data_IF_499546351710
#
_entry.id   IF_499546351710
#
_cell.length_a   1.000
_cell.length_b   1.000
_cell.length_c   1.000
_cell.angle_alpha   90.00
_cell.angle_beta   90.00
_cell.angle_gamma   90.00
#
_symmetry.space_group_name_H-M   'P 1'
#
loop_
_entity.id
_entity.type
_entity.pdbx_description
1 polymer ?
#
# COMPACT_ATOMS: atom_id res chain seq x y z
N UNK A 1 -35.61 -2.60 -10.57
CA UNK A 1 -34.85 -1.65 -10.99
C UNK A 1 -33.59 -2.14 -12.01
N UNK A 2 -34.07 -1.57 -13.53
CA UNK A 2 -32.75 -1.51 -14.47
C UNK A 2 -32.05 0.03 -14.05
N UNK A 3 -30.97 -0.49 -13.65
CA UNK A 3 -29.80 0.51 -13.47
C UNK A 3 -28.98 0.58 -14.85
N UNK A 4 -29.64 1.92 -15.90
CA UNK A 4 -29.27 2.16 -16.71
C UNK A 4 -28.20 3.17 -16.24
N UNK A 5 -26.57 2.96 -15.75
CA UNK A 5 -25.62 3.46 -15.38
C UNK A 5 -25.05 3.62 -17.02
N UNK A 6 -24.57 5.18 -16.75
CA UNK A 6 -24.35 6.01 -17.80
C UNK A 6 -23.11 5.54 -18.13
N UNK A 7 -22.22 5.60 -19.38
CA UNK A 7 -21.02 4.81 -19.59
C UNK A 7 -19.88 5.76 -18.45
N UNK A 8 -20.20 6.83 -18.03
CA UNK A 8 -19.09 7.93 -17.04
C UNK A 8 -18.92 7.12 -15.94
N UNK A 9 -20.44 7.03 -15.14
CA UNK A 9 -20.32 5.85 -13.78
C UNK A 9 -19.88 4.47 -14.31
N UNK A 10 -20.04 3.79 -15.41
CA UNK A 10 -18.87 2.75 -15.23
C UNK A 10 -17.32 2.65 -15.30
N UNK A 11 -17.07 4.32 -16.15
CA UNK A 11 -15.73 4.33 -15.93
C UNK A 11 -15.09 4.65 -14.75
N UNK A 12 -15.75 5.96 -13.92
CA UNK A 12 -15.51 6.14 -12.29
C UNK A 12 -15.60 4.53 -11.88
N UNK A 13 -16.57 4.31 -11.43
CA UNK A 13 -16.18 2.38 -10.94
C UNK A 13 -14.57 1.56 -11.21
N UNK A 14 -14.78 1.68 -12.07
CA UNK A 14 -13.27 1.14 -13.12
C UNK A 14 -12.30 1.74 -12.47
N UNK A 15 -12.05 2.80 -12.47
CA UNK A 15 -11.27 3.83 -11.82
C UNK A 15 -10.66 3.48 -10.11
N UNK A 16 -11.90 3.45 -9.81
CA UNK A 16 -12.20 3.16 -7.88
C UNK A 16 -11.58 2.03 -7.67
N UNK A 17 -12.34 0.92 -8.53
CA UNK A 17 -11.62 -1.06 -8.25
C UNK A 17 -10.18 -0.77 -8.48
N UNK A 18 -10.01 -0.05 -9.48
CA UNK A 18 -8.12 -0.09 -10.36
C UNK A 18 -7.15 0.21 -9.04
N UNK A 19 -7.87 1.65 -8.45
CA UNK A 19 -6.46 2.19 -7.21
C UNK A 19 -7.28 1.53 -6.36
N UNK A 20 -8.21 1.15 -5.62
CA UNK A 20 -8.08 -0.01 -4.48
C UNK A 20 -7.71 -0.94 -4.56
N UNK A 21 -7.69 -2.17 -5.73
CA UNK A 21 -6.28 -3.25 -6.58
C UNK A 21 -4.82 -2.62 -5.74
N UNK A 22 -4.64 -1.45 -6.93
CA UNK A 22 -3.46 -1.05 -6.73
C UNK A 22 -2.78 -1.11 -5.50
N UNK A 23 -3.92 -0.29 -4.57
CA UNK A 23 -3.40 -0.03 -2.85
C UNK A 23 -3.62 -1.53 -2.08
N UNK A 24 -4.26 -2.46 -2.17
CA UNK A 24 -4.33 -3.47 -1.68
C UNK A 24 -2.92 -4.68 -2.19
N UNK A 25 -2.27 -4.20 -3.57
CA UNK A 25 -1.39 -5.47 -4.07
C UNK A 25 -0.12 -4.28 -3.24
N UNK A 26 0.15 -2.71 -2.81
CA UNK A 26 1.24 -1.94 -2.15
C UNK A 26 0.95 -2.85 -0.71
N UNK A 27 -0.32 -2.66 -0.14
CA UNK A 27 -0.53 -3.75 1.27
C UNK A 27 0.05 -5.29 1.37
N UNK A 28 -0.33 -6.20 0.40
CA UNK A 28 0.46 -7.38 0.30
C UNK A 28 1.86 -7.56 0.25
N UNK A 29 2.41 -6.19 -0.24
CA UNK A 29 3.64 -6.30 -0.62
C UNK A 29 4.44 -5.97 1.13
N UNK A 30 3.59 -5.13 2.39
CA UNK A 30 4.02 -5.00 3.53
C UNK A 30 4.79 -5.90 4.26
N UNK A 31 4.11 -7.04 4.48
CA UNK A 31 5.34 -8.12 5.37
C UNK A 31 6.45 -8.01 4.64
N UNK A 32 6.37 -8.15 3.13
CA UNK A 32 8.33 -8.56 3.02
C UNK A 32 9.01 -6.98 3.41
N UNK A 33 8.54 -5.58 2.63
CA UNK A 33 9.01 -4.71 2.64
C UNK A 33 9.63 -4.93 4.55
N UNK A 34 8.55 -4.87 5.45
CA UNK A 34 9.30 -5.10 7.01
C UNK A 34 10.16 -6.19 7.03
N UNK A 35 10.22 -7.54 6.58
CA UNK A 35 11.15 -8.21 6.41
C UNK A 35 12.89 -7.58 5.96
N UNK A 36 12.69 -7.52 4.99
CA UNK A 36 13.53 -6.35 4.06
C UNK A 36 14.15 -5.30 4.73
N UNK A 37 13.78 -4.49 5.67
CA UNK A 37 13.67 -3.22 6.15
C UNK A 37 14.76 -3.85 7.93
N UNK A 38 14.40 -4.97 8.73
CA UNK A 38 14.58 -5.43 9.72
C UNK A 38 15.95 -6.53 9.10
N UNK A 39 16.48 -7.07 7.93
CA UNK A 39 17.80 -7.10 7.81
C UNK A 39 18.84 -6.16 7.49
N UNK A 40 18.16 -5.49 6.41
CA UNK A 40 19.18 -4.15 6.47
C UNK A 40 19.31 -3.36 7.64
N UNK A 41 18.90 -3.31 8.85
CA UNK A 41 18.96 -2.42 9.78
C UNK A 41 19.46 -3.56 10.74
N UNK A 42 19.29 -5.33 10.66
CA UNK A 42 20.52 -5.90 11.12
C UNK A 42 21.99 -5.91 10.52
N UNK A 43 22.20 -5.75 9.70
CA UNK A 43 23.35 -5.64 8.71
C UNK A 43 23.82 -4.44 8.93
N UNK A 44 23.29 -3.05 8.96
CA UNK A 44 23.83 -1.82 9.55
C UNK A 44 24.58 -2.24 10.77
N UNK A 45 23.75 -2.39 11.78
CA UNK A 45 23.79 -2.55 13.03
C UNK A 45 25.05 -3.54 13.07
N UNK A 46 25.74 -4.31 12.23
CA UNK A 46 26.95 -5.00 12.11
C UNK A 46 27.97 -4.67 11.32
N UNK A 47 27.88 -3.47 10.80
CA UNK A 47 28.94 -2.49 9.97
C UNK A 47 30.02 -1.93 11.36
N UNK A 48 31.46 -2.10 10.55
CA UNK A 48 31.99 -1.73 11.61
C UNK A 48 32.35 -0.37 11.26
N UNK A 49 33.04 0.36 11.83
CA UNK A 49 33.15 1.98 11.66
C UNK A 49 34.40 2.30 10.50
N UNK A 50 35.46 1.35 10.22
CA UNK A 50 36.39 1.32 9.09
C UNK A 50 35.33 1.28 7.71
N UNK A 51 33.95 0.44 7.52
CA UNK A 51 33.16 0.25 6.23
C UNK A 51 32.28 1.45 6.38
N UNK A 52 32.42 2.59 6.31
CA UNK A 52 31.72 3.63 6.36
C UNK A 52 30.68 3.77 5.14
N UNK A 53 30.80 3.92 3.73
CA UNK A 53 30.67 3.30 2.92
C UNK A 53 29.64 2.31 2.45
N UNK A 54 29.96 1.46 3.07
CA UNK A 54 28.79 0.29 3.38
C UNK A 54 27.49 0.59 4.29
N UNK A 55 27.93 0.90 5.25
CA UNK A 55 27.01 1.44 6.44
C UNK A 55 26.58 2.62 5.81
N UNK A 56 26.92 3.47 4.73
CA UNK A 56 26.54 4.65 3.91
C UNK A 56 25.25 4.01 3.15
N UNK A 57 25.17 3.17 1.97
CA UNK A 57 24.58 2.63 1.33
C UNK A 57 23.38 1.82 1.83
N UNK A 58 24.05 0.93 3.25
CA UNK A 58 22.79 0.20 3.55
C UNK A 58 21.98 1.19 4.50
N UNK A 59 22.29 2.15 5.19
CA UNK A 59 21.13 3.19 5.76
C UNK A 59 20.33 3.90 4.38
N UNK A 60 21.01 4.41 3.60
CA UNK A 60 20.25 4.43 1.95
C UNK A 60 19.08 3.99 1.81
N UNK A 61 19.38 2.59 1.88
CA UNK A 61 18.24 1.64 1.64
C UNK A 61 17.65 0.96 2.59
N UNK A 62 17.83 1.31 3.64
CA UNK A 62 16.61 1.17 4.85
C UNK A 62 15.74 2.17 4.66
N UNK A 63 16.37 3.38 4.49
CA UNK A 63 15.18 4.73 4.37
C UNK A 63 14.51 4.70 3.09
N UNK A 64 15.27 4.23 2.25
CA UNK A 64 14.07 3.86 0.79
C UNK A 64 12.87 3.11 1.32
N UNK A 65 13.27 1.48 1.74
CA UNK A 65 12.31 0.80 2.20
C UNK A 65 11.31 1.29 3.56
N UNK A 66 12.02 1.56 4.49
CA UNK A 66 11.74 2.34 5.08
C UNK A 66 10.08 3.56 4.58
N UNK A 67 10.47 4.37 3.66
CA UNK A 67 9.56 5.33 3.26
C UNK A 67 8.07 4.12 1.97
N UNK A 68 8.94 3.66 1.45
CA UNK A 68 7.46 2.81 1.07
C UNK A 68 6.54 1.74 1.96
N UNK A 69 7.33 1.20 3.24
CA UNK A 69 6.83 0.95 4.27
C UNK A 69 5.71 1.97 4.60
N UNK A 70 5.98 2.77 4.72
CA UNK A 70 4.86 3.98 5.36
C UNK A 70 3.73 4.13 4.30
N UNK A 71 4.25 4.68 2.81
CA UNK A 71 3.29 4.49 1.97
C UNK A 71 2.33 3.62 1.92
N UNK A 72 2.98 2.20 2.34
CA UNK A 72 2.08 0.85 2.35
C UNK A 72 1.15 0.97 3.48
N UNK A 73 1.03 1.78 4.33
CA UNK A 73 0.70 1.51 5.50
C UNK A 73 -0.42 2.40 5.65
N UNK A 74 -0.25 4.06 4.99
CA UNK A 74 -1.28 5.07 4.89
C UNK A 74 -2.03 4.74 3.59
N UNK A 75 -2.30 3.33 2.87
CA UNK A 75 -2.95 2.61 1.44
C UNK A 75 -4.23 2.65 2.70
N UNK A 76 -4.11 1.94 3.67
CA UNK A 76 -5.42 1.63 4.39
C UNK A 76 -6.61 2.56 4.61
N UNK A 77 -5.64 3.31 5.31
CA UNK A 77 -6.82 4.78 4.89
C UNK A 77 -7.27 4.87 3.56
N UNK A 78 -6.65 5.03 2.52
CA UNK A 78 -7.15 5.53 1.40
C UNK A 78 -8.17 4.53 0.37
N UNK A 79 -7.63 3.14 1.39
CA UNK A 79 -8.67 1.89 0.36
C UNK A 79 -10.29 2.59 0.88
N UNK A 80 -10.05 2.59 2.12
CA UNK A 80 -11.27 2.88 3.15
C UNK A 80 -12.08 4.23 2.70
N UNK A 81 -11.23 5.13 2.23
CA UNK A 81 -11.80 6.13 1.77
C UNK A 81 -13.07 5.64 0.12
N UNK A 82 -11.84 4.70 -0.57
CA UNK A 82 -12.07 4.68 -1.59
C UNK A 82 -13.55 3.70 -1.89
N UNK A 83 -13.32 3.01 -0.79
CA UNK A 83 -15.06 1.75 -0.69
C UNK A 83 -15.82 2.74 -0.02
N UNK A 84 -15.73 3.69 0.27
CA UNK A 84 -16.68 4.41 1.09
C UNK A 84 -17.88 5.26 0.23
N UNK A 85 -16.47 5.72 -0.71
CA UNK A 85 -17.26 6.29 -1.81
C UNK A 85 -17.78 5.15 -3.31
N UNK A 86 -17.25 4.10 -3.00
CA UNK A 86 -17.68 3.08 -3.89
C UNK A 86 -19.92 2.75 -3.51
N UNK A 87 -19.44 2.67 -2.16
CA UNK A 87 -21.18 2.91 -0.88
C UNK A 87 -21.58 3.62 -1.30
N UNK A 88 -21.08 4.98 -0.98
CA UNK A 88 -21.89 5.90 -1.12
C UNK A 88 -22.50 6.47 -2.59
N UNK A 89 -21.89 6.48 -3.37
CA UNK A 89 -22.31 7.18 -5.10
C UNK A 89 -22.84 6.18 -5.56
N UNK A 90 -22.37 4.64 -5.26
CA UNK A 90 -22.99 3.68 -6.34
C UNK A 90 -23.80 2.69 -5.90
N UNK A 91 -24.06 2.59 -4.41
CA UNK A 91 -24.83 1.42 -3.68
C UNK A 91 -23.86 0.21 -3.56
N UNK A 92 -22.58 0.17 -3.67
CA UNK A 92 -22.02 -0.89 -3.58
C UNK A 92 -22.06 -1.29 -2.28
N UNK A 93 -21.93 -3.17 -1.85
CA UNK A 93 -22.30 -3.46 -1.03
C UNK A 93 -20.78 -3.56 0.14
N UNK A 94 -20.97 -3.77 1.00
CA UNK A 94 -19.63 -3.68 2.04
C UNK A 94 -19.73 -5.28 2.10
N UNK A 95 -18.62 -6.27 2.13
CA UNK A 95 -18.63 -7.94 1.97
C UNK A 95 -18.29 -8.17 3.41
N UNK A 96 -19.76 -8.91 4.32
CA UNK A 96 -19.45 -9.39 5.16
C UNK A 96 -18.87 -10.65 5.74
N UNK A 97 -17.80 -10.61 5.35
CA UNK A 97 -16.74 -11.18 5.73
C UNK A 97 -15.04 -10.64 6.22
N UNK A 98 -14.61 -11.39 7.17
CA UNK A 98 -15.08 -12.04 7.89
C UNK A 98 -14.40 -11.80 9.88
N UNK A 99 -14.74 -11.64 10.73
CA UNK A 99 -14.19 -12.01 11.75
C UNK A 99 -13.10 -13.02 12.21
#
# INVERSE_FOLDING_TARGET
>A
MQYLMNLEAVRDILRLFREINRLKAIQSELPNLKNQYGDLVNELLSVEVGESEAGERIAVQALEIGEAIQEAMSAHYNIKKLEEELINKYGFLRSEAAA
#
